data_IF_065922275904
#
_entry.id   IF_065922275904
#
_cell.length_a   1.000
_cell.length_b   1.000
_cell.length_c   1.000
_cell.angle_alpha   90.00
_cell.angle_beta   90.00
_cell.angle_gamma   90.00
#
_symmetry.space_group_name_H-M   'P 1'
#
loop_
_entity.id
_entity.type
_entity.pdbx_description
1 polymer ?
#
# COMPACT_ATOMS: atom_id res chain seq x y z
N UNK A 1 4.18 -14.46 -46.93
CA UNK A 1 5.31 -15.79 -46.21
C UNK A 1 6.56 -15.57 -47.17
N UNK A 2 7.47 -14.27 -46.39
CA UNK A 2 8.47 -13.41 -47.33
C UNK A 2 9.52 -14.71 -46.96
N UNK A 3 9.80 -15.26 -48.65
CA UNK A 3 10.91 -16.39 -48.24
C UNK A 3 12.26 -15.62 -48.07
N UNK A 4 12.83 -15.59 -47.10
CA UNK A 4 14.07 -15.19 -46.74
C UNK A 4 15.40 -16.00 -47.66
N UNK A 5 15.28 -15.06 -48.72
CA UNK A 5 16.05 -15.26 -50.22
C UNK A 5 17.72 -15.78 -49.02
N UNK A 6 17.91 -16.45 -48.88
CA UNK A 6 19.37 -17.02 -48.26
C UNK A 6 20.57 -16.48 -49.13
N UNK A 7 21.38 -15.24 -48.79
CA UNK A 7 22.12 -14.74 -49.52
C UNK A 7 23.06 -15.22 -49.26
N UNK A 8 23.15 -16.56 -50.17
CA UNK A 8 24.80 -17.36 -50.50
C UNK A 8 25.79 -16.12 -50.99
N UNK A 9 26.62 -16.68 -50.53
CA UNK A 9 27.96 -15.46 -51.55
C UNK A 9 27.60 -15.59 -52.92
N UNK A 10 28.45 -14.85 -53.49
CA UNK A 10 28.15 -14.69 -54.71
C UNK A 10 29.52 -15.44 -55.61
N UNK A 11 29.50 -16.69 -55.34
CA UNK A 11 30.87 -17.14 -56.18
C UNK A 11 31.67 -16.34 -57.48
N UNK A 12 32.70 -17.03 -57.79
CA UNK A 12 32.99 -16.83 -58.72
C UNK A 12 32.01 -16.92 -59.85
N UNK A 13 31.87 -15.83 -60.75
CA UNK A 13 31.68 -15.77 -62.19
C UNK A 13 31.99 -16.84 -63.31
N UNK A 14 33.43 -17.42 -62.97
CA UNK A 14 34.00 -18.35 -63.63
C UNK A 14 33.29 -19.42 -63.44
N UNK A 15 32.44 -19.85 -62.85
CA UNK A 15 32.44 -21.57 -62.54
C UNK A 15 31.72 -22.33 -63.84
N UNK A 16 32.02 -22.90 -64.04
CA UNK A 16 31.48 -23.84 -64.69
C UNK A 16 30.30 -24.62 -65.33
N UNK A 17 29.24 -24.04 -63.62
CA UNK A 17 28.06 -24.13 -63.37
C UNK A 17 27.24 -22.91 -62.52
N UNK A 18 26.05 -23.53 -62.82
CA UNK A 18 24.97 -22.53 -62.06
C UNK A 18 24.47 -23.11 -60.34
N UNK A 19 24.70 -22.03 -59.46
CA UNK A 19 24.45 -22.53 -58.39
C UNK A 19 23.13 -23.11 -57.60
N UNK A 20 22.28 -21.93 -58.73
CA UNK A 20 21.04 -22.07 -58.50
C UNK A 20 20.37 -23.62 -59.13
N UNK A 21 20.88 -24.51 -59.60
CA UNK A 21 20.78 -25.64 -60.06
C UNK A 21 20.64 -26.44 -58.98
N UNK A 22 21.71 -26.20 -57.66
CA UNK A 22 21.24 -27.00 -56.29
C UNK A 22 20.66 -26.64 -55.31
N UNK A 23 19.38 -25.56 -55.75
CA UNK A 23 18.79 -25.05 -54.69
C UNK A 23 17.21 -25.51 -55.70
N UNK A 24 17.11 -26.46 -56.39
CA UNK A 24 15.74 -26.59 -57.24
C UNK A 24 15.43 -28.27 -56.22
N UNK A 25 14.21 -28.72 -55.98
CA UNK A 25 13.49 -28.97 -55.68
C UNK A 25 13.79 -30.69 -56.44
N UNK A 26 13.78 -30.71 -58.25
CA UNK A 26 14.16 -31.67 -59.07
C UNK A 26 15.40 -32.43 -59.17
N UNK A 27 16.19 -31.56 -58.13
CA UNK A 27 17.82 -32.27 -58.86
C UNK A 27 18.35 -32.95 -59.19
N UNK A 28 19.02 -33.23 -59.87
CA UNK A 28 19.09 -34.30 -60.33
C UNK A 28 21.01 -34.94 -60.67
N UNK A 29 21.65 -35.28 -60.36
CA UNK A 29 23.03 -35.38 -60.23
C UNK A 29 23.23 -35.98 -61.19
N UNK A 30 23.24 -36.91 -61.60
CA UNK A 30 23.56 -37.73 -63.32
C UNK A 30 23.22 -36.67 -64.27
N UNK A 31 22.20 -36.12 -64.12
CA UNK A 31 21.72 -35.21 -65.35
C UNK A 31 22.29 -33.98 -64.94
N UNK A 32 22.78 -33.19 -63.82
CA UNK A 32 23.92 -32.20 -63.64
C UNK A 32 25.11 -32.57 -64.18
N UNK A 33 25.55 -33.59 -63.90
CA UNK A 33 27.29 -33.93 -64.13
C UNK A 33 26.96 -34.02 -65.82
N UNK A 34 26.19 -34.97 -66.59
CA UNK A 34 25.80 -34.94 -67.85
C UNK A 34 26.22 -33.72 -68.81
N UNK A 35 25.02 -32.42 -68.29
CA UNK A 35 25.05 -31.33 -68.99
C UNK A 35 26.57 -30.75 -68.50
N UNK A 36 27.06 -30.60 -67.31
CA UNK A 36 28.31 -29.98 -67.42
C UNK A 36 29.60 -30.67 -68.22
N UNK A 37 29.79 -32.09 -68.35
CA UNK A 37 30.48 -33.12 -68.67
C UNK A 37 30.21 -32.29 -70.60
N UNK A 38 29.37 -31.76 -71.30
CA UNK A 38 28.80 -30.98 -72.30
C UNK A 38 30.19 -30.19 -72.83
N UNK A 39 30.57 -29.25 -71.63
CA UNK A 39 31.26 -28.03 -71.84
C UNK A 39 32.57 -27.94 -71.03
N UNK A 40 32.88 -28.57 -69.99
CA UNK A 40 34.04 -28.79 -69.36
C UNK A 40 34.69 -30.17 -68.94
N UNK A 41 35.89 -30.49 -68.85
CA UNK A 41 36.56 -31.66 -68.52
C UNK A 41 35.94 -31.95 -67.01
N UNK A 42 36.11 -33.03 -66.36
CA UNK A 42 35.64 -33.43 -64.93
C UNK A 42 36.50 -33.23 -64.18
N UNK A 43 37.51 -32.82 -64.35
CA UNK A 43 38.58 -32.26 -63.66
C UNK A 43 38.41 -31.08 -62.95
N UNK A 44 38.33 -30.37 -64.06
CA UNK A 44 37.90 -28.49 -64.30
C UNK A 44 36.25 -28.41 -63.15
N UNK A 45 35.49 -29.62 -64.05
CA UNK A 45 33.93 -29.54 -62.98
C UNK A 45 34.47 -30.01 -61.35
N UNK A 46 35.05 -31.03 -60.80
CA UNK A 46 35.77 -31.30 -60.12
C UNK A 46 36.55 -29.74 -58.68
N UNK A 47 37.18 -29.44 -59.73
CA UNK A 47 38.11 -27.92 -59.09
C UNK A 47 37.06 -27.13 -58.79
N UNK A 48 36.25 -26.21 -59.84
CA UNK A 48 35.42 -25.50 -59.88
C UNK A 48 33.99 -26.26 -58.15
N UNK A 49 33.77 -27.27 -58.44
CA UNK A 49 32.91 -27.45 -57.30
C UNK A 49 33.48 -27.29 -55.77
N UNK A 50 35.18 -28.21 -55.50
CA UNK A 50 35.59 -28.01 -54.77
C UNK A 50 35.94 -25.90 -54.06
N UNK A 51 36.14 -25.53 -54.89
CA UNK A 51 36.16 -24.19 -54.88
C UNK A 51 34.74 -23.40 -54.46
N UNK A 52 33.92 -23.82 -54.95
CA UNK A 52 32.26 -23.54 -54.71
C UNK A 52 32.12 -24.26 -53.36
N UNK A 53 32.44 -25.19 -52.72
CA UNK A 53 32.38 -26.16 -51.49
C UNK A 53 32.87 -25.08 -50.32
N UNK A 54 34.06 -24.57 -50.64
CA UNK A 54 35.19 -23.86 -49.60
C UNK A 54 34.78 -22.32 -49.35
N UNK A 55 34.10 -22.08 -50.60
CA UNK A 55 33.47 -20.26 -50.55
C UNK A 55 32.38 -20.30 -49.62
N UNK A 56 31.46 -21.83 -50.15
CA UNK A 56 29.94 -21.78 -49.02
C UNK A 56 30.13 -22.03 -47.62
N UNK A 57 31.51 -22.67 -47.49
CA UNK A 57 32.05 -22.97 -45.79
C UNK A 57 32.24 -22.20 -45.44
N UNK A 58 33.08 -21.29 -45.80
CA UNK A 58 33.36 -19.70 -45.20
C UNK A 58 32.48 -19.07 -45.37
N UNK A 59 31.43 -18.55 -46.05
CA UNK A 59 30.15 -17.51 -45.92
C UNK A 59 29.01 -18.16 -44.94
N UNK A 60 29.02 -19.49 -44.55
CA UNK A 60 28.33 -20.21 -43.09
C UNK A 60 28.79 -20.07 -41.94
N UNK A 61 30.14 -19.96 -42.09
CA UNK A 61 30.64 -19.53 -40.54
C UNK A 61 30.78 -17.73 -40.27
N UNK A 62 30.29 -17.24 -41.15
CA UNK A 62 30.82 -15.75 -41.51
C UNK A 62 28.84 -15.36 -41.29
N UNK A 63 27.86 -15.75 -41.94
CA UNK A 63 26.98 -15.99 -41.26
C UNK A 63 26.25 -15.78 -39.87
N UNK A 64 27.23 -17.36 -39.40
CA UNK A 64 27.21 -17.70 -37.88
C UNK A 64 27.79 -16.57 -37.56
N UNK A 65 28.78 -15.90 -37.51
CA UNK A 65 29.09 -14.81 -37.01
C UNK A 65 28.63 -13.47 -36.79
N UNK A 66 28.23 -13.13 -37.83
CA UNK A 66 27.46 -11.98 -38.09
C UNK A 66 26.12 -11.98 -36.85
N UNK A 67 25.47 -13.43 -36.96
CA UNK A 67 24.64 -13.42 -36.30
C UNK A 67 24.71 -13.64 -34.24
N UNK A 68 26.23 -14.24 -34.18
CA UNK A 68 26.38 -14.40 -32.81
C UNK A 68 26.86 -12.71 -32.67
N UNK A 69 27.38 -12.05 -33.70
CA UNK A 69 27.63 -10.61 -32.95
C UNK A 69 26.75 -9.73 -32.40
N UNK A 70 25.38 -9.91 -33.42
CA UNK A 70 24.15 -9.68 -33.16
C UNK A 70 23.34 -10.06 -31.94
N UNK A 71 23.95 -11.40 -31.47
CA UNK A 71 23.32 -11.51 -30.14
C UNK A 71 23.93 -11.07 -29.19
N UNK A 72 25.40 -11.32 -29.11
CA UNK A 72 26.19 -10.57 -27.98
C UNK A 72 25.96 -9.06 -28.05
N UNK A 73 25.93 -8.29 -28.81
CA UNK A 73 25.45 -6.87 -28.71
C UNK A 73 23.86 -6.39 -27.73
N UNK A 74 23.05 -7.67 -28.12
CA UNK A 74 21.84 -7.58 -27.79
C UNK A 74 21.71 -7.83 -26.18
N UNK A 75 22.88 -8.98 -26.12
CA UNK A 75 22.71 -9.42 -24.27
C UNK A 75 23.39 -8.36 -23.97
N UNK A 76 24.65 -7.56 -24.17
CA UNK A 76 25.23 -6.56 -24.01
C UNK A 76 24.54 -5.67 -23.23
N UNK A 77 23.56 -4.82 -24.52
CA UNK A 77 22.49 -4.23 -24.51
C UNK A 77 21.48 -4.23 -23.38
N UNK A 78 21.05 -4.85 -23.29
CA UNK A 78 19.71 -5.83 -22.18
C UNK A 78 20.19 -5.76 -21.03
N UNK A 79 21.83 -6.16 -20.88
CA UNK A 79 22.26 -6.35 -19.59
C UNK A 79 22.98 -5.04 -19.08
N UNK A 80 23.00 -3.99 -19.85
CA UNK A 80 23.72 -2.94 -19.64
C UNK A 80 22.01 -1.56 -18.87
N UNK A 81 20.98 -2.03 -19.78
CA UNK A 81 19.43 -1.77 -19.32
C UNK A 81 19.44 -1.48 -18.09
N UNK A 82 19.33 -3.33 -18.12
CA UNK A 82 18.95 -3.84 -16.25
C UNK A 82 19.80 -3.09 -15.35
N UNK A 83 21.36 -2.73 -15.67
CA UNK A 83 21.85 -1.54 -14.45
C UNK A 83 21.20 -0.03 -14.81
N UNK A 84 20.74 0.25 -15.52
CA UNK A 84 20.38 1.63 -16.02
C UNK A 84 18.72 1.63 -14.99
N UNK A 85 18.08 0.36 -15.03
CA UNK A 85 17.07 0.08 -14.32
C UNK A 85 17.22 0.35 -12.65
N UNK A 86 17.82 -0.31 -12.93
CA UNK A 86 18.36 -0.92 -11.31
C UNK A 86 19.12 0.54 -10.48
N UNK A 87 19.26 1.46 -11.04
CA UNK A 87 20.37 2.51 -10.49
C UNK A 87 19.02 3.56 -10.70
N UNK A 88 18.03 3.31 -10.95
CA UNK A 88 16.82 4.07 -11.21
C UNK A 88 15.47 3.54 -10.07
N UNK A 89 15.62 2.57 -9.79
CA UNK A 89 14.56 1.99 -9.01
C UNK A 89 14.49 2.05 -7.22
N UNK A 90 16.51 1.90 -6.61
CA UNK A 90 16.82 2.29 -5.49
C UNK A 90 16.29 4.17 -5.20
N UNK A 91 16.56 5.03 -6.10
CA UNK A 91 16.38 6.44 -5.88
C UNK A 91 14.51 6.55 -5.90
N UNK A 92 13.90 5.89 -6.46
CA UNK A 92 12.46 5.70 -6.87
C UNK A 92 11.66 5.49 -5.20
N UNK A 93 12.42 4.04 -4.97
CA UNK A 93 11.92 3.42 -3.72
C UNK A 93 12.33 4.53 -2.41
N UNK A 94 13.07 5.51 -2.63
CA UNK A 94 13.22 6.09 -1.68
C UNK A 94 12.93 7.33 -1.22
N UNK A 95 12.22 7.71 -2.54
CA UNK A 95 11.26 8.83 -2.96
C UNK A 95 9.86 8.49 -2.19
N UNK A 96 9.73 7.40 -2.45
CA UNK A 96 8.41 7.16 -1.99
C UNK A 96 7.78 7.13 -0.94
N UNK A 97 9.24 6.66 0.29
CA UNK A 97 9.23 6.81 1.56
C UNK A 97 9.60 8.65 1.97
N UNK A 98 9.85 9.18 1.43
CA UNK A 98 10.33 10.64 1.89
C UNK A 98 8.68 10.89 1.54
N UNK A 99 7.67 10.50 0.60
CA UNK A 99 6.51 11.21 0.21
C UNK A 99 5.38 10.61 1.24
N UNK A 100 5.60 9.29 1.63
CA UNK A 100 4.80 8.80 2.92
C UNK A 100 5.46 9.42 4.15
N UNK A 101 6.83 9.75 4.58
CA UNK A 101 6.93 10.30 5.60
C UNK A 101 6.51 12.05 5.78
N UNK A 102 6.45 12.59 4.33
CA UNK A 102 5.52 13.92 4.66
C UNK A 102 4.25 14.11 4.82
N UNK A 103 3.83 12.88 4.26
CA UNK A 103 2.23 12.83 4.28
C UNK A 103 1.94 12.66 6.41
N UNK A 104 2.53 11.70 6.90
CA UNK A 104 3.07 11.55 8.40
C UNK A 104 2.83 12.92 9.03
N UNK A 105 3.75 13.58 8.64
CA UNK A 105 4.33 15.12 8.99
C UNK A 105 3.16 16.11 9.13
N UNK A 106 2.70 16.55 7.89
CA UNK A 106 1.75 16.69 7.80
C UNK A 106 0.28 16.85 8.21
N UNK A 107 0.22 15.62 8.25
CA UNK A 107 -1.11 14.96 9.28
C UNK A 107 -1.12 15.63 10.69
N UNK A 108 0.52 15.53 11.21
CA UNK A 108 0.77 15.63 12.72
C UNK A 108 0.59 17.33 12.73
N UNK A 109 1.03 17.59 11.65
CA UNK A 109 1.21 19.41 11.95
C UNK A 109 -0.21 19.52 12.17
N UNK A 110 -1.37 19.07 11.02
CA UNK A 110 -2.78 19.60 10.86
C UNK A 110 -3.45 19.10 12.59
N UNK A 111 -2.91 18.09 12.89
CA UNK A 111 -3.66 17.60 14.46
C UNK A 111 -2.96 18.62 15.19
N UNK A 112 -1.78 19.12 15.39
CA UNK A 112 -1.02 19.80 16.12
C UNK A 112 -1.92 21.58 16.46
N UNK A 113 -2.59 22.09 14.89
CA UNK A 113 -2.74 23.45 14.33
C UNK A 113 -4.74 23.10 15.15
N UNK A 114 -5.22 21.99 14.90
CA UNK A 114 -6.30 21.87 15.60
C UNK A 114 -6.55 22.06 16.66
N UNK A 115 -5.58 21.42 17.74
CA UNK A 115 -5.79 20.96 19.26
C UNK A 115 -4.69 22.87 19.56
N UNK A 116 -3.97 23.18 18.88
CA UNK A 116 -4.05 24.97 19.53
C UNK A 116 -5.00 25.73 18.97
N UNK A 117 -6.14 25.58 18.22
CA UNK A 117 -7.21 26.13 18.00
C UNK A 117 -8.40 26.11 19.31
N UNK A 118 -8.38 24.74 19.92
CA UNK A 118 -8.93 24.37 20.58
C UNK A 118 -8.80 24.57 22.13
N UNK A 119 -7.19 24.78 22.29
CA UNK A 119 -6.74 25.46 23.52
C UNK A 119 -6.99 27.03 23.45
N UNK A 120 -6.94 27.55 22.48
CA UNK A 120 -6.69 29.15 22.04
C UNK A 120 -8.31 29.44 22.95
N UNK A 121 -9.56 28.43 22.39
CA UNK A 121 -10.88 28.20 22.71
C UNK A 121 -11.30 28.38 24.12
N UNK A 122 -10.53 27.18 24.98
CA UNK A 122 -10.28 27.16 26.52
C UNK A 122 -9.96 28.10 27.04
N UNK A 123 -8.77 28.82 26.61
CA UNK A 123 -8.35 29.80 27.34
C UNK A 123 -8.99 31.12 27.47
N UNK A 124 -9.73 31.22 26.70
CA UNK A 124 -10.95 32.48 25.87
C UNK A 124 -11.83 32.21 26.92
N UNK A 125 -12.66 30.70 27.19
CA UNK A 125 -13.64 30.59 27.82
C UNK A 125 -12.60 30.64 29.76
N UNK A 126 -11.79 30.28 29.86
CA UNK A 126 -11.31 30.55 31.55
C UNK A 126 -10.93 31.72 31.65
N UNK A 127 -10.81 32.96 31.01
CA UNK A 127 -10.27 34.07 31.06
C UNK A 127 -11.70 35.06 31.50
N UNK A 128 -13.22 34.42 30.64
CA UNK A 128 -14.53 34.97 31.53
C UNK A 128 -14.73 34.37 32.40
N UNK A 129 -14.24 33.28 32.71
CA UNK A 129 -14.74 32.46 33.88
C UNK A 129 -14.47 33.17 35.24
N UNK A 130 -13.43 33.24 34.84
CA UNK A 130 -12.72 34.05 36.25
C UNK A 130 -12.75 35.08 36.36
N UNK A 131 -12.89 36.43 35.23
CA UNK A 131 -13.44 37.27 35.59
C UNK A 131 -15.18 37.64 36.46
N UNK A 132 -16.18 36.35 36.15
CA UNK A 132 -17.05 36.58 36.12
C UNK A 132 -17.07 35.96 38.23
N UNK A 133 -16.33 35.52 38.25
CA UNK A 133 -15.97 34.76 39.49
C UNK A 133 -15.19 36.26 40.53
N UNK A 134 -14.73 36.74 40.26
CA UNK A 134 -13.62 37.82 40.89
C UNK A 134 -14.70 38.78 41.07
N UNK A 135 -15.40 39.28 40.01
CA UNK A 135 -16.03 40.55 40.32
C UNK A 135 -17.58 40.34 40.81
N UNK A 136 -17.96 39.72 41.36
CA UNK A 136 -19.18 38.96 41.90
C UNK A 136 -19.00 38.01 43.08
N UNK A 137 -19.67 38.91 44.23
CA UNK A 137 -19.82 37.91 45.44
C UNK A 137 -20.40 36.74 45.72
N UNK A 138 -21.71 36.76 44.89
CA UNK A 138 -22.30 35.64 43.97
C UNK A 138 -21.97 34.54 42.78
N UNK A 139 -20.92 35.38 42.49
CA UNK A 139 -20.53 34.77 40.61
C UNK A 139 -20.51 33.34 40.35
N UNK A 140 -20.11 32.58 41.43
CA UNK A 140 -19.74 31.37 41.44
C UNK A 140 -21.06 30.88 41.04
N UNK A 141 -22.47 30.99 41.91
CA UNK A 141 -23.55 30.71 42.38
C UNK A 141 -24.57 31.75 40.52
N UNK A 142 -24.13 32.45 40.06
CA UNK A 142 -24.67 32.93 38.92
C UNK A 142 -24.00 31.94 37.61
N UNK A 143 -22.72 31.86 37.24
CA UNK A 143 -22.00 30.36 36.64
C UNK A 143 -22.77 29.35 36.80
N UNK A 144 -22.64 28.72 37.93
CA UNK A 144 -23.99 27.61 37.83
C UNK A 144 -25.18 27.78 37.07
N UNK A 145 -26.03 28.69 38.22
CA UNK A 145 -27.33 29.09 37.33
C UNK A 145 -27.83 29.20 35.51
N UNK A 146 -26.33 29.56 35.26
CA UNK A 146 -26.78 30.54 34.15
C UNK A 146 -26.25 30.00 32.83
N UNK A 147 -24.82 28.75 33.54
CA UNK A 147 -24.70 28.22 32.16
C UNK A 147 -24.19 26.72 32.09
N UNK A 148 -24.04 26.12 33.36
CA UNK A 148 -23.88 25.06 33.69
C UNK A 148 -25.06 24.08 33.76
N UNK A 149 -26.04 24.69 34.17
CA UNK A 149 -27.55 23.88 34.03
C UNK A 149 -28.32 23.99 32.81
N UNK A 150 -27.64 24.28 31.83
CA UNK A 150 -27.95 24.52 30.17
C UNK A 150 -27.04 23.06 29.58
N UNK A 151 -25.85 22.89 30.05
CA UNK A 151 -25.35 21.42 29.81
C UNK A 151 -25.62 20.12 30.59
N UNK A 152 -26.87 20.08 31.31
CA UNK A 152 -27.85 19.06 32.09
C UNK A 152 -28.39 18.70 31.01
N UNK A 153 -27.30 17.21 30.56
CA UNK A 153 -29.47 16.22 29.50
C UNK A 153 -30.44 16.19 30.39
N UNK A 154 -31.40 16.59 29.01
CA UNK A 154 -32.88 16.73 29.60
C UNK A 154 -32.93 14.87 30.47
N UNK A 155 -32.51 14.46 30.73
CA UNK A 155 -32.37 13.12 31.48
C UNK A 155 -32.61 13.21 32.55
N UNK A 156 -31.64 14.52 33.10
CA UNK A 156 -30.74 14.66 34.49
C UNK A 156 -31.61 15.24 35.66
N UNK A 157 -32.93 15.91 34.60
CA UNK A 157 -33.72 17.15 35.02
C UNK A 157 -34.47 16.59 36.77
N UNK A 158 -34.50 15.20 37.06
CA UNK A 158 -35.08 14.81 37.93
C UNK A 158 -34.42 14.91 38.70
N UNK A 159 -33.27 14.80 38.92
CA UNK A 159 -31.88 14.86 39.96
C UNK A 159 -32.17 16.25 40.53
N UNK A 160 -32.35 17.17 39.84
CA UNK A 160 -31.89 18.48 40.42
C UNK A 160 -33.55 18.76 41.31
N UNK A 161 -34.44 18.22 40.72
CA UNK A 161 -35.62 18.31 41.75
C UNK A 161 -35.60 17.84 42.94
N UNK A 162 -34.85 16.35 42.96
CA UNK A 162 -34.81 15.65 44.20
C UNK A 162 -33.61 16.34 44.97
N UNK A 163 -32.82 16.90 44.63
CA UNK A 163 -31.31 17.48 45.26
C UNK A 163 -31.50 18.86 45.77
N UNK A 164 -32.11 19.52 44.96
CA UNK A 164 -32.65 20.50 45.08
C UNK A 164 -34.11 21.22 46.14
N UNK A 165 -33.83 20.43 46.80
CA UNK A 165 -35.30 20.81 47.66
C UNK A 165 -35.18 20.57 49.34
N UNK A 166 -34.45 22.08 49.86
CA UNK A 166 -35.11 22.70 51.39
C UNK A 166 -34.34 23.72 51.69
N UNK A 167 -34.64 24.72 50.88
CA UNK A 167 -35.06 26.04 51.58
C UNK A 167 -36.74 25.71 52.07
N UNK A 168 -37.44 25.60 53.32
CA UNK A 168 -38.49 25.35 53.31
C UNK A 168 -38.74 25.59 54.82
N UNK A 169 -39.60 26.35 55.48
CA UNK A 169 -39.60 26.41 56.74
C UNK A 169 -40.10 25.81 57.62
N UNK A 170 -40.21 25.45 58.70
CA UNK A 170 -40.31 24.89 59.98
C UNK A 170 -41.75 24.52 59.90
N UNK A 171 -41.78 23.53 60.27
CA UNK A 171 -43.28 23.03 61.56
C UNK A 171 -42.75 21.36 61.69
N UNK A 172 -42.91 20.94 63.10
CA UNK A 172 -42.75 20.19 63.53
C UNK A 172 -43.91 18.60 63.00
N UNK A 173 -43.27 17.73 62.56
CA UNK A 173 -43.57 16.31 63.54
C UNK A 173 -43.57 14.88 62.38
N UNK A 174 -42.75 14.20 63.60
CA UNK A 174 -43.13 12.53 63.04
C UNK A 174 -41.41 12.14 62.48
N UNK A 175 -40.92 11.25 63.14
CA UNK A 175 -39.82 10.61 63.07
C UNK A 175 -40.57 9.61 62.38
N UNK A 176 -40.00 9.46 60.59
CA UNK A 176 -40.29 8.18 59.97
C UNK A 176 -38.63 7.80 59.27
N UNK A 177 -37.96 7.21 59.92
CA UNK A 177 -36.66 6.68 59.65
C UNK A 177 -36.61 5.89 58.24
N UNK A 178 -36.39 6.64 57.21
CA UNK A 178 -36.80 6.06 55.98
C UNK A 178 -35.34 4.62 55.84
N UNK A 179 -35.84 3.87 56.34
CA UNK A 179 -34.57 2.56 56.26
C UNK A 179 -34.64 2.38 54.49
N UNK A 180 -33.83 2.89 53.68
CA UNK A 180 -33.55 2.33 52.25
C UNK A 180 -33.73 1.12 52.15
N UNK A 181 -34.60 0.68 51.29
CA UNK A 181 -35.01 -0.75 51.33
C UNK A 181 -33.67 -1.31 49.87
N UNK A 182 -32.96 -0.87 49.86
CA UNK A 182 -31.51 -0.51 48.63
C UNK A 182 -31.52 -1.71 48.13
N UNK A 183 -31.55 -3.33 49.20
CA UNK A 183 -31.14 -4.59 48.56
C UNK A 183 -31.66 -5.29 47.40
N UNK A 184 -32.82 -4.55 46.82
CA UNK A 184 -33.54 -5.23 45.61
C UNK A 184 -33.21 -5.13 44.08
N UNK A 185 -32.89 -3.24 44.15
CA UNK A 185 -32.20 -2.64 43.09
C UNK A 185 -31.21 -2.90 42.67
N UNK A 186 -30.02 -3.14 43.83
CA UNK A 186 -28.72 -3.41 43.69
C UNK A 186 -28.72 -4.90 43.64
N UNK A 187 -29.23 -6.09 43.82
CA UNK A 187 -29.24 -7.28 43.19
C UNK A 187 -29.82 -6.84 41.85
N UNK A 188 -30.46 -6.45 41.62
CA UNK A 188 -31.38 -6.71 40.12
C UNK A 188 -30.23 -5.91 39.12
N UNK A 189 -29.76 -4.68 39.45
CA UNK A 189 -28.85 -4.25 38.56
C UNK A 189 -27.52 -4.95 38.78
N UNK A 190 -27.33 -5.74 39.81
CA UNK A 190 -26.02 -6.98 39.68
C UNK A 190 -25.88 -8.03 38.48
N UNK A 191 -27.20 -8.99 38.59
CA UNK A 191 -27.71 -9.94 37.72
C UNK A 191 -27.97 -9.08 36.32
N UNK A 192 -28.09 -7.73 36.32
CA UNK A 192 -28.31 -7.48 34.56
C UNK A 192 -27.04 -7.24 34.34
N UNK A 193 -26.16 -6.38 35.22
CA UNK A 193 -24.64 -6.32 34.88
C UNK A 193 -24.04 -7.73 34.33
N UNK A 194 -24.34 -8.47 34.91
CA UNK A 194 -23.38 -9.66 35.00
C UNK A 194 -23.92 -10.55 34.01
N UNK A 195 -25.11 -10.70 33.35
CA UNK A 195 -25.61 -11.33 31.96
C UNK A 195 -25.34 -10.19 30.38
N UNK A 196 -25.71 -9.39 31.14
CA UNK A 196 -24.64 -7.92 29.61
C UNK A 196 -22.89 -8.38 29.26
N UNK A 197 -21.93 -9.55 30.41
CA UNK A 197 -20.68 -9.65 30.67
C UNK A 197 -20.50 -10.31 29.68
N UNK A 198 -21.10 -11.68 29.33
CA UNK A 198 -20.91 -13.04 29.28
C UNK A 198 -20.83 -13.03 27.48
N UNK A 199 -20.55 -11.66 27.18
CA UNK A 199 -20.44 -11.85 25.71
C UNK A 199 -19.00 -11.36 25.60
N UNK A 200 -17.68 -11.99 25.60
CA UNK A 200 -16.60 -11.90 25.50
C UNK A 200 -15.75 -10.43 25.23
N UNK A 201 -15.46 -10.16 26.44
CA UNK A 201 -14.68 -8.46 26.59
C UNK A 201 -13.37 -8.74 26.69
N UNK A 202 -12.56 -8.87 25.50
CA UNK A 202 -10.74 -8.84 25.87
C UNK A 202 -10.55 -7.92 26.86
N UNK A 203 -9.55 -7.99 27.81
CA UNK A 203 -8.59 -7.93 29.41
C UNK A 203 -7.77 -6.27 28.89
N UNK A 204 -8.05 -5.85 28.10
CA UNK A 204 -6.98 -4.74 27.29
C UNK A 204 -7.83 -3.33 26.99
N UNK A 205 -9.49 -3.59 27.75
CA UNK A 205 -10.03 -2.14 27.91
C UNK A 205 -10.25 -1.24 29.21
N UNK A 206 -9.15 -0.32 29.30
CA UNK A 206 -9.18 0.58 30.60
C UNK A 206 -10.31 1.07 31.90
N UNK A 207 -11.71 1.11 30.74
CA UNK A 207 -12.90 0.57 31.68
C UNK A 207 -13.59 -0.49 32.55
N UNK A 208 -12.57 -1.64 32.36
CA UNK A 208 -12.53 -2.96 33.21
C UNK A 208 -11.69 -2.91 34.28
N UNK A 209 -10.74 -1.74 34.51
CA UNK A 209 -9.84 -1.77 35.43
C UNK A 209 -10.69 -1.00 36.32
N UNK A 210 -11.83 0.08 36.27
CA UNK A 210 -11.99 0.84 37.17
C UNK A 210 -13.82 0.24 37.78
N UNK A 211 -13.88 -1.21 37.55
CA UNK A 211 -15.24 -1.97 37.44
C UNK A 211 -14.83 -2.79 38.95
N UNK A 212 -13.35 -3.34 38.57
CA UNK A 212 -12.23 -4.12 39.57
C UNK A 212 -12.39 -3.66 40.92
N UNK A 213 -11.58 -2.18 40.79
CA UNK A 213 -11.22 -1.38 41.91
C UNK A 213 -12.85 -1.32 42.92
N UNK A 214 -14.23 -1.20 42.38
CA UNK A 214 -15.68 -1.30 42.75
C UNK A 214 -16.02 -2.32 43.73
N UNK A 215 -15.00 -3.27 43.26
CA UNK A 215 -15.72 -4.99 43.94
C UNK A 215 -14.85 -5.67 44.75
N UNK A 216 -13.09 -4.26 45.54
CA UNK A 216 -12.73 -4.75 46.66
C UNK A 216 -13.42 -4.95 47.99
N UNK A 217 -13.93 -5.78 48.79
CA UNK A 217 -14.38 -4.98 49.92
C UNK A 217 -13.29 -4.50 50.85
N UNK A 218 -13.87 -3.43 51.44
CA UNK A 218 -13.29 -2.08 52.39
C UNK A 218 -13.11 -3.41 53.46
N UNK A 219 -12.04 -3.06 54.92
CA UNK A 219 -11.93 -3.85 55.57
C UNK A 219 -12.73 -3.87 56.58
#
# INVERSE_FOLDING_TARGET
>A
MERSRMNLPKGPDTLCFDKDEFMKEDFDVDHFVSDCRKHVQLEELRGDLELYYKLLKIAMVELINKDYADFVNLSTNLVGMDKALNQLSVPLGQLREVLSLRSSVSEGIRAVDERMCKQEDIRKKKVIVEQIVESHPDGLKIMYANKLLELVPHHCRLLREVTGGAISRKRRLGHRQYRLKDNRLKTEWRTQLSASQGETFEESNPTATLILDFQRPEP
#
